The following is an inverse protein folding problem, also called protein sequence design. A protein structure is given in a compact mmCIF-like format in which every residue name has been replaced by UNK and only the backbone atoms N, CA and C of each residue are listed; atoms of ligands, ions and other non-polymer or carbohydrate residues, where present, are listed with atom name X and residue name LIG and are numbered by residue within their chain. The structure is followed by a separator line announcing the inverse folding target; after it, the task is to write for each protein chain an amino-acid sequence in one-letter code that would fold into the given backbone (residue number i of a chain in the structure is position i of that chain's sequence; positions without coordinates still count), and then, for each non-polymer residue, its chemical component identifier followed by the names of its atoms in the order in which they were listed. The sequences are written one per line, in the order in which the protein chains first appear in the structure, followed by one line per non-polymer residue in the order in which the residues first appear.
data_IF_717709392578
#
_entry.id   IF_717709392578
#
_cell.length_a   1.000
_cell.length_b   1.000
_cell.length_c   1.000
_cell.angle_alpha   90.00
_cell.angle_beta   90.00
_cell.angle_gamma   90.00
#
_symmetry.space_group_name_H-M   'P 1'
#
loop_
_entity.id
_entity.type
_entity.pdbx_description
1 polymer ?
#
# COMPACT_ATOMS: atom_id res chain seq x y z
N UNK A 1 22.62 -46.65 -11.34
CA UNK A 1 21.85 -45.18 -11.14
C UNK A 1 22.76 -44.31 -10.29
N UNK A 2 22.90 -43.24 -10.72
CA UNK A 2 23.26 -42.05 -9.99
C UNK A 2 22.09 -41.14 -9.82
N UNK A 3 22.39 -40.92 -8.35
CA UNK A 3 21.42 -40.30 -7.88
C UNK A 3 22.10 -38.92 -8.08
N UNK A 4 21.34 -37.99 -8.47
CA UNK A 4 21.68 -36.65 -8.38
C UNK A 4 21.43 -36.09 -6.82
N UNK A 5 22.55 -35.21 -6.18
CA UNK A 5 22.52 -34.05 -5.27
C UNK A 5 22.10 -33.03 -5.63
N UNK A 6 21.06 -32.85 -5.75
CA UNK A 6 19.94 -31.20 -6.04
C UNK A 6 18.99 -31.50 -5.46
N UNK A 7 18.05 -31.97 -5.33
CA UNK A 7 16.27 -31.69 -5.35
C UNK A 7 16.28 -30.98 -4.02
N UNK A 8 16.58 -31.21 -2.75
CA UNK A 8 16.57 -30.45 -1.69
C UNK A 8 16.78 -28.93 -1.90
N UNK A 9 18.15 -28.45 -2.26
CA UNK A 9 18.26 -27.06 -2.54
C UNK A 9 17.34 -26.48 -3.41
N UNK A 10 17.20 -26.87 -4.56
CA UNK A 10 16.75 -26.57 -5.35
C UNK A 10 14.92 -26.32 -4.95
N UNK A 11 13.85 -27.21 -4.22
CA UNK A 11 12.83 -27.36 -3.84
C UNK A 11 12.88 -25.66 -2.75
N UNK A 12 13.72 -26.08 -1.87
CA UNK A 12 14.35 -24.47 -0.78
C UNK A 12 14.15 -23.72 -1.60
N UNK A 13 14.71 -23.55 -2.47
CA UNK A 13 14.91 -22.04 -3.18
C UNK A 13 14.21 -21.43 -3.85
N UNK A 14 12.71 -22.05 -4.64
CA UNK A 14 11.50 -22.16 -4.77
C UNK A 14 10.71 -21.85 -4.21
N UNK A 15 10.74 -22.64 -2.68
CA UNK A 15 9.76 -22.07 -1.32
C UNK A 15 9.64 -20.84 -1.27
N UNK A 16 10.82 -20.06 -1.35
CA UNK A 16 10.92 -18.52 -1.27
C UNK A 16 11.04 -17.25 -2.36
N UNK A 17 9.91 -17.69 -3.53
CA UNK A 17 9.95 -17.05 -4.56
C UNK A 17 8.64 -16.47 -4.17
N UNK A 18 8.78 -14.74 -4.28
CA UNK A 18 7.37 -14.12 -4.32
C UNK A 18 6.39 -14.21 -4.79
N UNK A 19 4.69 -14.59 -3.77
CA UNK A 19 3.80 -14.96 -4.23
C UNK A 19 3.15 -13.73 -5.07
N UNK A 20 2.60 -14.05 -6.54
CA UNK A 20 1.78 -12.99 -7.06
C UNK A 20 0.66 -12.40 -5.98
N UNK A 21 0.53 -10.91 -6.39
CA UNK A 21 -0.89 -10.07 -5.71
C UNK A 21 -1.46 -11.22 -6.30
N UNK A 22 -2.76 -11.25 -4.90
CA UNK A 22 -4.42 -11.58 -5.08
C UNK A 22 -5.26 -10.80 -5.90
N UNK A 23 -5.67 -11.05 -6.45
CA UNK A 23 -7.06 -10.62 -7.45
C UNK A 23 -7.74 -9.54 -6.45
N UNK A 24 -7.21 -7.55 -6.58
CA UNK A 24 -8.16 -7.11 -5.75
C UNK A 24 -7.18 -6.28 -4.98
N UNK A 25 -5.93 -6.57 -4.78
CA UNK A 25 -4.57 -6.23 -3.99
C UNK A 25 -4.48 -5.05 -4.84
N UNK A 26 -4.23 -4.62 -6.21
CA UNK A 26 -4.36 -3.29 -7.06
C UNK A 26 -5.47 -2.46 -7.12
N UNK A 27 -5.45 -1.79 -6.68
CA UNK A 27 -6.75 -0.74 -6.71
C UNK A 27 -7.42 0.05 -7.93
N UNK A 28 -6.59 -0.49 -9.05
CA UNK A 28 -6.63 0.29 -10.31
C UNK A 28 -6.21 1.83 -10.73
N UNK A 29 -6.42 2.27 -9.86
CA UNK A 29 -5.70 3.77 -9.64
C UNK A 29 -5.12 4.51 -10.60
N UNK A 30 -3.97 3.78 -10.98
CA UNK A 30 -3.33 4.03 -11.81
C UNK A 30 -1.70 4.56 -10.73
N UNK A 31 -1.85 4.06 -9.64
CA UNK A 31 -0.61 4.24 -8.92
C UNK A 31 0.72 3.73 -9.06
N UNK A 32 2.05 4.42 -8.60
CA UNK A 32 3.24 4.16 -9.15
C UNK A 32 4.23 4.28 -7.72
N UNK A 33 4.45 3.35 -7.27
CA UNK A 33 5.08 1.78 -7.52
C UNK A 33 3.49 1.07 -7.31
N UNK A 34 3.11 0.45 -8.03
CA UNK A 34 1.62 -0.34 -7.37
C UNK A 34 1.80 -1.59 -7.24
N UNK A 35 0.72 -2.48 -6.27
CA UNK A 35 1.19 -3.72 -6.10
C UNK A 35 2.47 -4.74 -7.03
N UNK A 36 1.87 -4.69 -8.68
CA UNK A 36 2.40 -5.53 -9.74
C UNK A 36 3.90 -4.99 -9.65
N UNK A 37 4.02 -3.56 -9.37
CA UNK A 37 5.62 -3.28 -9.62
C UNK A 37 6.21 -3.79 -8.32
N UNK A 38 5.98 -3.72 -7.44
CA UNK A 38 6.71 -4.45 -5.95
C UNK A 38 6.49 -5.61 -6.36
N UNK A 39 5.69 -6.80 -6.65
CA UNK A 39 5.97 -8.23 -7.30
C UNK A 39 7.20 -8.20 -8.07
N UNK A 40 6.84 -7.50 -9.03
CA UNK A 40 8.03 -7.53 -10.41
C UNK A 40 8.96 -7.05 -10.09
N UNK A 41 9.62 -6.64 -9.21
CA UNK A 41 10.65 -6.19 -8.08
C UNK A 41 11.35 -7.26 -7.32
N UNK A 42 10.69 -7.50 -6.45
CA UNK A 42 10.56 -8.86 -5.32
C UNK A 42 11.28 -9.70 -6.65
N UNK A 43 10.50 -10.42 -7.41
CA UNK A 43 10.51 -11.27 -8.25
C UNK A 43 12.02 -11.15 -9.23
N UNK A 44 12.49 -9.96 -9.57
CA UNK A 44 13.42 -10.02 -10.45
C UNK A 44 14.64 -10.10 -9.22
N UNK A 45 14.84 -9.47 -7.98
CA UNK A 45 15.75 -9.72 -6.90
C UNK A 45 15.52 -10.88 -6.43
N UNK A 46 15.06 -11.59 -6.39
CA UNK A 46 14.75 -13.33 -5.68
C UNK A 46 15.90 -13.98 -7.34
N UNK A 47 15.22 -13.58 -9.09
CA UNK A 47 15.97 -14.46 -9.73
C UNK A 47 17.71 -14.08 -10.09
N UNK A 48 17.81 -12.65 -9.79
CA UNK A 48 19.13 -12.71 -9.72
C UNK A 48 19.99 -13.24 -8.48
N UNK A 49 18.91 -13.47 -6.97
CA UNK A 49 20.36 -13.88 -6.42
C UNK A 49 20.43 -15.46 -6.50
N UNK A 50 19.27 -16.27 -7.61
CA UNK A 50 19.90 -18.02 -7.97
C UNK A 50 21.11 -18.42 -8.16
N UNK A 51 21.79 -17.53 -8.85
CA UNK A 51 23.16 -17.79 -9.47
C UNK A 51 24.34 -18.01 -8.25
N UNK A 52 23.57 -17.13 -7.34
CA UNK A 52 25.08 -16.55 -6.63
C UNK A 52 25.84 -17.40 -5.11
N UNK A 53 24.89 -18.74 -5.04
CA UNK A 53 24.94 -19.40 -4.52
C UNK A 53 24.90 -18.72 -2.30
N UNK A 54 24.09 -18.04 -2.42
CA UNK A 54 24.27 -17.01 -1.70
C UNK A 54 22.96 -17.02 -0.84
N UNK A 55 22.27 -17.75 -0.41
CA UNK A 55 21.00 -17.71 0.04
C UNK A 55 20.70 -16.90 1.29
N UNK A 56 21.53 -16.55 1.73
CA UNK A 56 21.83 -15.78 3.54
C UNK A 56 21.59 -14.28 2.61
N UNK A 57 22.23 -13.90 1.99
CA UNK A 57 22.16 -12.43 0.90
C UNK A 57 20.88 -12.26 0.93
N UNK A 58 19.72 -13.01 0.06
CA UNK A 58 18.64 -12.66 -0.01
C UNK A 58 18.12 -12.38 1.37
N UNK A 59 18.12 -13.29 2.00
CA UNK A 59 17.48 -13.35 3.29
C UNK A 59 17.97 -12.11 4.55
N UNK A 60 19.08 -11.90 4.42
CA UNK A 60 19.54 -10.08 5.01
C UNK A 60 19.24 -9.13 4.00
N UNK A 61 19.07 -8.87 2.79
CA UNK A 61 18.62 -7.87 1.84
C UNK A 61 16.78 -7.89 2.12
N UNK A 62 16.38 -8.85 2.36
CA UNK A 62 14.43 -8.84 2.85
C UNK A 62 14.58 -8.97 4.24
N UNK A 63 15.12 -8.91 5.22
CA UNK A 63 15.17 -8.74 6.64
C UNK A 63 15.41 -7.11 7.36
N UNK A 64 16.03 -6.81 6.25
CA UNK A 64 17.24 -5.34 5.74
C UNK A 64 15.65 -4.17 5.57
N UNK A 65 14.70 -5.06 4.71
CA UNK A 65 13.41 -4.08 4.48
C UNK A 65 12.48 -3.99 5.48
N UNK A 66 12.34 -5.20 6.04
CA UNK A 66 11.39 -5.84 7.33
C UNK A 66 11.32 -5.31 8.46
N UNK A 67 12.26 -4.41 8.95
CA UNK A 67 12.52 -3.38 10.09
C UNK A 67 11.38 -3.12 10.61
N UNK A 68 10.32 -3.34 9.91
CA UNK A 68 8.77 -2.50 10.29
C UNK A 68 8.18 -3.04 10.82
N UNK A 69 6.99 -2.68 11.45
CA UNK A 69 5.59 -3.61 12.04
C UNK A 69 5.06 -3.61 10.56
N UNK A 70 5.06 -2.50 9.77
CA UNK A 70 4.31 -2.91 8.20
C UNK A 70 5.60 -3.72 7.04
N UNK A 71 4.57 -4.01 6.48
CA UNK A 71 5.36 -4.78 5.08
C UNK A 71 4.59 -4.31 3.87
N UNK A 72 4.97 -4.02 2.74
CA UNK A 72 4.27 -3.46 1.66
C UNK A 72 3.57 -4.50 0.50
N UNK A 73 3.82 -5.93 0.81
CA UNK A 73 3.31 -6.59 0.37
C UNK A 73 2.39 -7.85 1.24
N UNK A 74 2.49 -7.61 2.40
CA UNK A 74 1.16 -8.31 3.18
C UNK A 74 0.57 -7.55 4.51
N UNK A 75 -0.78 -7.39 4.64
CA UNK A 75 -1.48 -6.84 5.49
C UNK A 75 -1.17 -7.42 7.25
N UNK A 76 -0.57 -6.74 8.10
CA UNK A 76 -0.38 -6.82 8.96
C UNK A 76 -1.88 -6.61 9.82
N UNK A 77 -1.99 -7.26 10.78
CA UNK A 77 -3.34 -6.84 12.24
C UNK A 77 -2.65 -6.02 13.12
N UNK A 78 -3.72 -4.92 13.56
CA UNK A 78 -3.28 -4.09 14.19
C UNK A 78 -4.63 -3.79 15.58
N UNK A 79 -4.68 -3.46 16.62
CA UNK A 79 -5.47 -3.58 17.75
C UNK A 79 -5.87 -2.02 18.08
N UNK A 80 -7.17 -1.77 17.41
CA UNK A 80 -7.92 -0.74 17.78
C UNK A 80 -7.62 -0.49 19.15
N UNK A 81 -7.11 0.78 19.99
CA UNK A 81 -7.29 1.06 21.34
C UNK A 81 -8.10 2.00 21.64
N UNK A 82 -8.19 3.11 20.58
CA UNK A 82 -9.38 4.55 20.86
C UNK A 82 -10.35 4.87 19.69
N UNK A 83 -10.96 5.41 19.54
CA UNK A 83 -11.92 5.68 18.58
C UNK A 83 -12.38 7.28 19.22
N UNK A 84 -12.20 8.26 18.76
CA UNK A 84 -11.97 10.10 19.58
C UNK A 84 -12.94 10.46 18.16
N UNK A 85 -14.18 11.05 18.58
CA UNK A 85 -14.98 12.06 17.68
C UNK A 85 -14.47 13.47 17.91
N UNK A 86 -13.86 13.93 16.63
CA UNK A 86 -13.05 15.11 16.54
C UNK A 86 -14.55 15.71 16.14
N UNK A 87 -15.20 15.65 15.48
CA UNK A 87 -15.82 16.39 15.16
C UNK A 87 -17.24 15.54 13.81
N UNK A 88 -18.30 16.15 13.98
CA UNK A 88 -19.71 15.37 13.11
C UNK A 88 -18.99 14.25 12.75
N UNK A 89 -18.46 14.43 11.42
CA UNK A 89 -17.74 13.39 10.22
C UNK A 89 -16.30 12.57 10.67
N UNK A 90 -15.67 13.65 11.36
CA UNK A 90 -14.43 13.21 11.54
C UNK A 90 -13.55 12.66 13.07
N UNK A 91 -12.85 11.44 12.83
CA UNK A 91 -12.87 10.61 13.98
C UNK A 91 -11.26 10.28 13.87
N UNK A 92 -10.92 10.55 14.61
CA UNK A 92 -9.02 9.96 15.35
C UNK A 92 -9.33 8.58 15.47
N UNK A 93 -8.74 7.77 15.38
CA UNK A 93 -8.54 5.91 15.66
C UNK A 93 -7.29 5.65 15.81
N UNK A 94 -6.57 5.30 17.40
CA UNK A 94 -5.29 5.10 17.54
C UNK A 94 -5.37 3.52 17.39
N UNK A 95 -3.89 2.92 16.70
CA UNK A 95 -3.76 1.61 16.78
C UNK A 95 -2.90 1.52 17.82
N UNK A 96 -2.27 0.53 18.43
CA UNK A 96 -1.30 -0.32 19.32
C UNK A 96 -0.47 -0.92 18.09
N UNK A 97 0.79 -0.67 18.82
CA UNK A 97 1.53 -1.55 17.75
C UNK A 97 2.40 -2.41 19.22
N UNK A 98 3.49 -3.33 18.40
CA UNK A 98 3.72 -4.17 19.73
C UNK A 98 4.77 -3.97 19.94
N UNK A 99 5.05 -3.95 21.79
CA UNK A 99 6.01 -3.39 22.26
C UNK A 99 6.26 -1.60 21.95
N UNK A 100 7.77 -1.10 22.42
CA UNK A 100 8.05 0.13 22.04
C UNK A 100 8.36 0.65 20.58
N UNK A 101 8.08 -0.42 19.68
CA UNK A 101 7.63 0.24 18.37
C UNK A 101 7.55 1.49 17.75
N UNK A 102 8.07 1.74 16.90
CA UNK A 102 6.89 2.46 15.08
C UNK A 102 7.61 2.95 14.52
N UNK A 103 6.10 3.27 13.07
CA UNK A 103 5.70 3.22 12.41
C UNK A 103 7.02 3.30 11.76
N UNK A 104 7.95 4.44 12.01
CA UNK A 104 9.04 5.16 11.30
C UNK A 104 8.89 5.49 9.63
N UNK A 105 7.30 5.93 10.03
CA UNK A 105 7.44 6.59 8.45
C UNK A 105 8.29 7.75 7.83
N UNK A 106 8.50 7.99 6.90
CA UNK A 106 9.27 9.30 6.13
C UNK A 106 8.20 10.36 5.55
N UNK A 107 8.93 11.38 5.17
CA UNK A 107 7.98 12.07 5.13
C UNK A 107 7.50 12.30 3.15
N UNK A 108 5.69 12.13 3.20
CA UNK A 108 5.24 11.96 2.41
C UNK A 108 4.37 10.32 2.25
N UNK A 109 5.21 9.85 3.05
CA UNK A 109 4.76 8.00 3.48
C UNK A 109 3.14 8.26 3.78
N UNK A 110 2.77 6.71 3.37
CA UNK A 110 1.13 6.34 3.81
C UNK A 110 1.20 5.12 3.90
N UNK A 111 0.43 4.42 4.91
CA UNK A 111 -0.33 3.26 4.84
C UNK A 111 -1.58 2.57 4.22
N UNK A 112 -1.71 1.40 3.64
CA UNK A 112 -2.97 1.29 3.09
C UNK A 112 -3.91 0.38 3.99
N UNK A 113 -5.05 0.82 4.49
CA UNK A 113 -6.09 0.14 4.97
C UNK A 113 -6.71 -0.70 4.23
N UNK A 114 -7.38 -2.15 4.25
CA UNK A 114 -8.07 -3.01 3.48
C UNK A 114 -9.21 -2.58 4.42
N UNK A 115 -10.39 -3.14 3.92
CA UNK A 115 -11.87 -3.60 4.34
C UNK A 115 -12.33 -4.53 3.69
N UNK A 116 -13.40 -5.05 4.20
CA UNK A 116 -14.57 -5.96 3.19
C UNK A 116 -16.22 -5.28 3.44
N UNK A 117 -16.82 -4.92 2.25
CA UNK A 117 -17.68 -4.38 2.29
C UNK A 117 -18.53 -5.45 1.37
N UNK A 118 -20.21 -5.84 1.79
CA UNK A 118 -21.05 -7.03 1.13
C UNK A 118 -20.05 -8.32 0.01
N UNK A 119 -18.70 -8.70 0.63
CA UNK A 119 -17.78 -9.54 -0.28
C UNK A 119 -17.15 -8.71 -1.13
N UNK A 120 -17.00 -7.11 -1.33
CA UNK A 120 -16.21 -6.75 -1.79
C UNK A 120 -14.85 -6.20 -1.13
N UNK A 121 -13.54 -6.69 -1.38
CA UNK A 121 -12.13 -5.94 -0.63
C UNK A 121 -12.53 -4.62 -1.08
N UNK A 122 -12.19 -3.98 -0.18
CA UNK A 122 -11.80 -2.12 -0.21
C UNK A 122 -10.60 -1.87 0.14
N UNK A 123 -9.64 -1.35 -0.52
CA UNK A 123 -8.75 -0.70 -0.06
C UNK A 123 -8.16 1.10 -0.25
N UNK A 124 -7.65 1.65 1.73
CA UNK A 124 -7.93 3.11 1.01
C UNK A 124 -6.25 3.80 1.90
N UNK A 125 -5.74 4.52 1.28
CA UNK A 125 -4.49 4.72 1.84
C UNK A 125 -4.62 6.09 2.77
N UNK A 126 -4.26 6.14 3.69
CA UNK A 126 -4.21 6.96 4.74
C UNK A 126 -3.02 7.52 5.52
N UNK A 127 -2.59 8.81 5.94
CA UNK A 127 -1.13 9.01 6.18
C UNK A 127 -1.57 9.41 7.96
N UNK A 128 -0.65 8.48 8.47
CA UNK A 128 -0.98 8.46 10.15
C UNK A 128 -0.50 9.94 10.57
N UNK A 129 -1.21 10.63 11.29
CA UNK A 129 -1.02 12.09 12.34
C UNK A 129 0.13 11.49 13.23
N UNK A 130 0.50 10.92 13.53
CA UNK A 130 1.05 10.26 14.94
C UNK A 130 2.76 10.73 15.23
N UNK A 131 3.51 11.21 15.95
CA UNK A 131 5.03 11.95 15.72
C UNK A 131 5.78 10.55 14.83
N UNK A 132 6.28 10.93 14.07
CA UNK A 132 7.56 9.59 14.10
C UNK A 132 8.23 8.37 14.53
N UNK A 133 8.42 9.68 15.76
CA UNK A 133 9.24 8.25 16.72
C UNK A 133 8.05 8.13 17.69
N UNK A 134 6.77 8.51 17.59
CA UNK A 134 5.51 7.96 18.65
C UNK A 134 6.05 6.62 18.92
N UNK A 135 6.56 6.07 19.89
CA UNK A 135 6.23 4.28 20.36
C UNK A 135 5.17 3.89 21.25
N UNK A 136 4.97 2.45 20.41
CA UNK A 136 3.40 1.91 21.02
C UNK A 136 2.39 2.23 20.30
N UNK A 137 2.17 2.90 19.48
CA UNK A 137 0.95 3.38 19.02
C UNK A 137 1.29 4.19 17.50
N UNK A 138 -0.13 4.07 16.37
CA UNK A 138 0.35 5.14 15.75
C UNK A 138 -1.46 5.45 15.46
N UNK A 139 -2.11 6.71 15.02
CA UNK A 139 -2.80 7.60 15.20
C UNK A 139 -3.42 8.09 13.44
N UNK A 140 -4.42 7.70 12.91
CA UNK A 140 -4.86 8.21 12.15
C UNK A 140 -5.87 8.64 12.20
N UNK A 141 -6.27 9.75 11.62
CA UNK A 141 -7.47 11.09 11.37
C UNK A 141 -8.34 10.87 10.12
N UNK A 142 -9.59 10.15 10.13
CA UNK A 142 -10.20 9.51 8.95
C UNK A 142 -11.31 10.28 9.03
N UNK A 143 -12.02 11.16 7.95
CA UNK A 143 -12.96 11.80 7.22
C UNK A 143 -14.25 10.88 7.11
N UNK A 144 -15.23 10.64 7.40
CA UNK A 144 -16.27 9.66 7.02
C UNK A 144 -17.36 10.27 6.07
N UNK A 145 -17.35 9.65 4.96
CA UNK A 145 -18.29 10.58 4.54
C UNK A 145 -19.77 8.96 4.17
N UNK A 146 -21.03 9.66 4.20
CA UNK A 146 -22.02 8.98 3.86
C UNK A 146 -22.81 7.84 2.91
N UNK A 147 -21.53 8.25 2.01
CA UNK A 147 -22.22 7.30 0.39
C UNK A 147 -20.60 6.66 0.41
N UNK A 148 -19.43 6.74 1.58
CA UNK A 148 -18.38 6.31 1.15
C UNK A 148 -18.16 4.82 1.99
N UNK A 149 -18.11 3.75 0.85
CA UNK A 149 -18.25 2.40 1.33
C UNK A 149 -16.85 2.18 2.40
N UNK A 150 -15.68 2.73 2.18
CA UNK A 150 -14.73 2.51 3.39
C UNK A 150 -15.00 3.08 4.72
N UNK A 151 -15.86 4.29 4.47
CA UNK A 151 -16.18 5.59 5.46
C UNK A 151 -17.59 4.36 6.30
N UNK A 152 -18.56 3.66 5.76
CA UNK A 152 -19.77 2.88 6.02
C UNK A 152 -18.79 1.68 7.02
N UNK A 153 -17.59 1.02 6.08
CA UNK A 153 -16.61 0.02 6.64
C UNK A 153 -16.03 0.15 8.40
N UNK A 154 -16.02 1.44 8.42
CA UNK A 154 -14.69 2.29 9.63
C UNK A 154 -15.65 2.40 10.60
N UNK A 155 -17.21 3.05 10.49
CA UNK A 155 -18.18 3.51 11.25
C UNK A 155 -18.67 2.73 12.25
N UNK A 156 -18.46 0.85 12.15
CA UNK A 156 -18.35 -0.14 12.50
C UNK A 156 -17.99 -0.36 13.48
N UNK A 157 -16.12 0.05 13.37
CA UNK A 157 -15.55 -0.21 14.16
C UNK A 157 -15.51 0.45 15.88
N UNK A 158 -15.34 -0.64 16.62
CA UNK A 158 -15.02 -0.57 18.03
C UNK A 158 -13.48 -0.75 18.93
N UNK A 159 -13.33 -0.29 19.70
CA UNK A 159 -12.13 -0.55 20.86
C UNK A 159 -12.19 -2.03 20.83
N UNK A 160 -10.71 -2.88 20.95
CA UNK A 160 -10.73 -4.21 20.44
C UNK A 160 -10.58 -4.69 18.94
N UNK A 161 -11.30 -3.79 17.55
CA UNK A 161 -11.32 -4.75 17.16
C UNK A 161 -9.49 -4.58 15.84
N UNK A 162 -9.76 -5.92 15.43
CA UNK A 162 -8.37 -5.87 14.73
C UNK A 162 -8.81 -5.62 13.33
N UNK A 163 -7.69 -4.21 12.71
CA UNK A 163 -7.86 -3.76 11.38
C UNK A 163 -6.63 -3.85 10.94
N UNK A 164 -6.55 -4.55 9.08
CA UNK A 164 -5.54 -4.73 8.60
C UNK A 164 -4.55 -3.40 7.84
N UNK A 165 -3.69 -3.33 7.56
CA UNK A 165 -3.10 -2.50 7.36
C UNK A 165 -1.58 -2.89 6.72
N UNK A 166 -0.88 -1.95 5.34
CA UNK A 166 -0.27 -2.57 5.28
C UNK A 166 0.73 -1.50 4.58
N UNK A 167 2.10 -1.30 4.36
CA UNK A 167 2.91 -0.14 3.92
C UNK A 167 4.40 -0.74 4.32
N UNK A 168 5.30 1.25 4.56
CA UNK A 168 4.54 1.64 3.97
C UNK A 168 4.86 2.17 2.12
N UNK A 169 3.84 3.10 1.33
CA UNK A 169 3.66 3.92 0.45
C UNK A 169 4.01 5.16 0.36
N UNK A 170 4.53 5.51 -1.06
CA UNK A 170 4.95 6.90 -1.01
C UNK A 170 6.22 7.33 -0.66
N UNK A 171 6.02 8.29 -0.60
CA UNK A 171 7.49 8.90 -0.27
C UNK A 171 7.46 10.58 -1.03
N UNK A 172 8.23 11.75 -0.40
CA UNK A 172 8.48 12.76 -0.93
C UNK A 172 9.72 13.05 -0.92
N UNK A 173 10.41 12.94 -1.95
CA UNK A 173 11.53 13.34 -1.83
C UNK A 173 12.23 14.96 -2.11
N UNK A 174 11.70 15.51 -0.81
CA UNK A 174 12.05 16.98 -0.40
C UNK A 174 13.91 16.87 -1.08
N UNK A 175 14.01 18.26 -1.33
CA UNK A 175 15.38 18.84 -1.74
C UNK A 175 15.28 19.88 -1.30
N UNK A 176 15.75 20.93 -0.41
CA UNK A 176 15.91 22.11 -0.23
C UNK A 176 16.39 22.92 -1.83
N UNK A 177 15.55 23.90 -1.64
CA UNK A 177 15.81 25.01 -2.93
C UNK A 177 15.61 23.86 -4.58
N UNK A 178 15.05 23.60 -4.56
CA UNK A 178 14.40 22.52 -5.73
C UNK A 178 13.91 22.83 -6.51
N UNK A 179 13.12 24.32 -5.89
CA UNK A 179 12.08 24.78 -7.00
C UNK A 179 12.54 26.24 -6.71
N UNK A 180 12.26 27.33 -7.53
CA UNK A 180 12.71 28.56 -7.66
C UNK A 180 11.80 29.89 -7.38
N UNK A 181 10.65 29.52 -7.78
CA UNK A 181 9.06 29.88 -7.79
C UNK A 181 8.06 28.84 -7.46
N UNK A 182 7.07 29.17 -7.02
CA UNK A 182 6.00 28.41 -6.70
C UNK A 182 4.67 29.36 -7.91
N UNK A 183 3.93 28.33 -8.90
CA UNK A 183 3.36 28.61 -9.09
C UNK A 183 1.52 27.97 -8.74
N UNK A 184 0.92 28.86 -8.08
CA UNK A 184 -0.38 28.03 -8.19
C UNK A 184 -0.89 27.73 -9.27
N UNK A 185 -1.48 26.96 -8.89
CA UNK A 185 -2.93 25.88 -10.04
C UNK A 185 -3.71 26.49 -10.55
N UNK A 186 -3.97 27.09 -11.64
CA UNK A 186 -5.62 27.02 -11.38
C UNK A 186 -6.68 26.17 -10.71
N UNK A 187 -7.71 26.77 -10.15
CA UNK A 187 -8.68 26.08 -9.12
C UNK A 187 -9.54 25.17 -9.98
N UNK A 188 -9.50 25.22 -11.12
CA UNK A 188 -10.16 24.07 -12.42
C UNK A 188 -9.59 23.84 -13.08
N UNK A 189 -9.39 22.73 -13.56
CA UNK A 189 -8.77 21.47 -14.75
C UNK A 189 -10.22 22.14 -16.03
N UNK A 190 -9.53 22.47 -17.03
CA UNK A 190 -10.33 22.38 -18.23
C UNK A 190 -11.19 21.03 -18.11
N UNK A 191 -12.14 20.68 -18.44
CA UNK A 191 -13.20 19.82 -18.33
C UNK A 191 -12.15 19.22 -19.94
N UNK A 192 -12.16 17.95 -20.01
CA UNK A 192 -11.19 17.19 -21.27
C UNK A 192 -12.71 17.80 -22.54
N UNK A 193 -11.95 18.50 -23.51
CA UNK A 193 -12.99 18.92 -24.45
C UNK A 193 -13.65 17.27 -24.95
N UNK A 194 -14.48 16.91 -25.45
CA UNK A 194 -15.05 15.29 -25.97
C UNK A 194 -14.75 15.52 -27.00
N UNK A 195 -13.90 14.73 -26.98
CA UNK A 195 -13.34 14.75 -28.90
C UNK A 195 -15.01 14.35 -29.36
N UNK A 196 -15.59 15.04 -30.04
CA UNK A 196 -16.66 14.43 -30.65
C UNK A 196 -16.18 13.43 -31.78
N UNK A 197 -16.30 12.04 -31.96
CA UNK A 197 -16.27 11.19 -32.45
C UNK A 197 -17.44 11.89 -34.05
N UNK A 198 -16.77 11.91 -35.04
CA UNK A 198 -17.61 11.82 -36.23
C UNK A 198 -17.88 10.41 -36.68
N UNK A 199 -19.15 10.15 -36.44
CA UNK A 199 -19.39 9.26 -37.40
C UNK A 199 -19.10 9.14 -38.75
N UNK A 200 -18.52 7.80 -39.75
CA UNK A 200 -18.90 7.53 -41.38
C UNK A 200 -20.05 7.65 -42.05
N UNK A 201 -20.21 8.84 -42.64
CA UNK A 201 -22.02 9.31 -43.49
C UNK A 201 -21.84 8.11 -44.14
N UNK A 202 -22.53 7.37 -44.05
CA UNK A 202 -23.23 6.35 -45.23
C UNK A 202 -23.63 7.34 -47.02
N UNK A 203 -23.10 7.03 -47.67
CA UNK A 203 -23.47 7.23 -48.82
C UNK A 203 -23.63 6.10 -49.00
N UNK A 204 -25.13 6.13 -50.16
CA UNK A 204 -25.76 4.88 -50.85
C UNK A 204 -24.95 5.65 -52.58
N UNK A 205 -24.66 4.20 -52.66
CA UNK A 205 -25.42 3.95 -54.44
C UNK A 205 -24.42 5.24 -55.64
N UNK A 206 -23.93 4.53 -56.31
CA UNK A 206 -24.07 4.22 -57.70
C UNK A 206 -23.25 2.79 -58.21
#
# INVERSE_FOLDING_TARGET
VLQAPGGGEEAAWLARAPRPPAPGQCCGGGCRPCVHDSYAAALARWRRARPAGNADNYLLLFLQSNNSELNPDSFTAFSLSSVEQLTEDTYQYRFELPGNSSLRLSLGQHIVLRGEVNGLEIQRAYTPISPGNAEGYFDVLIKCYEAGLMSQYIKTWKKGDMVFWRGPFGGFPYQPNKVRAWTRLPQTLPAPAAAAASAPSSLHLD
#
